data_IF_644480041981
#
_entry.id   IF_644480041981
#
_cell.length_a   1.000
_cell.length_b   1.000
_cell.length_c   1.000
_cell.angle_alpha   90.00
_cell.angle_beta   90.00
_cell.angle_gamma   90.00
#
_symmetry.space_group_name_H-M   'P 1'
#
loop_
_entity.id
_entity.type
_entity.pdbx_description
1 polymer ?
#
# COMPACT_ATOMS: atom_id res chain seq x y z
N UNK A 1 -7.05 8.84 -4.86
CA UNK A 1 -7.78 9.78 -5.39
C UNK A 1 -7.91 9.39 -7.15
N UNK A 2 -6.60 9.66 -7.56
CA UNK A 2 -6.60 8.85 -9.08
C UNK A 2 -6.76 7.33 -9.28
N UNK A 3 -6.46 6.35 -8.73
CA UNK A 3 -7.00 5.27 -9.06
C UNK A 3 -8.08 4.78 -8.71
N UNK A 4 -8.86 5.27 -7.63
CA UNK A 4 -9.59 5.22 -7.07
C UNK A 4 -11.36 5.64 -8.51
N UNK A 5 -10.71 6.61 -9.15
CA UNK A 5 -11.53 7.20 -10.79
C UNK A 5 -11.02 6.12 -11.57
N UNK A 6 -10.35 5.69 -11.54
CA UNK A 6 -9.80 4.79 -12.76
C UNK A 6 -10.46 3.44 -12.21
N UNK A 7 -11.05 2.91 -11.19
CA UNK A 7 -11.41 1.67 -10.72
C UNK A 7 -12.88 1.61 -11.12
N UNK A 8 -13.62 2.66 -10.56
CA UNK A 8 -14.54 2.93 -11.52
C UNK A 8 -15.47 2.80 -13.08
N UNK A 9 -14.39 2.85 -13.97
CA UNK A 9 -14.22 2.10 -14.80
C UNK A 9 -13.73 1.10 -15.53
N UNK A 10 -13.62 0.39 -14.93
CA UNK A 10 -13.52 -1.04 -15.24
C UNK A 10 -14.18 -1.99 -14.02
N UNK A 11 -15.39 -2.71 -14.22
CA UNK A 11 -15.95 -3.60 -13.43
C UNK A 11 -15.25 -5.06 -13.42
N UNK A 12 -14.44 -4.70 -12.48
CA UNK A 12 -13.13 -5.77 -11.37
C UNK A 12 -14.82 -6.86 -11.02
N UNK A 13 -15.45 -6.21 -10.25
CA UNK A 13 -16.44 -7.15 -9.66
C UNK A 13 -16.68 -7.96 -10.26
N UNK A 14 -17.49 -7.82 -11.44
CA UNK A 14 -17.58 -8.98 -12.44
C UNK A 14 -16.63 -10.36 -12.85
N UNK A 15 -15.54 -10.00 -12.45
CA UNK A 15 -14.15 -10.80 -12.96
C UNK A 15 -13.95 -11.84 -11.65
N UNK A 16 -14.63 -10.90 -10.08
CA UNK A 16 -14.65 -11.63 -9.08
C UNK A 16 -15.33 -12.75 -8.41
N UNK A 17 -16.70 -11.85 -9.49
CA UNK A 17 -17.58 -13.45 -9.47
C UNK A 17 -17.26 -14.34 -9.46
N UNK A 18 -16.45 -14.18 -10.57
CA UNK A 18 -16.12 -15.89 -11.16
C UNK A 18 -15.38 -16.98 -10.61
N UNK A 19 -14.67 -16.05 -9.89
CA UNK A 19 -12.95 -16.69 -8.54
C UNK A 19 -13.66 -17.35 -7.67
N UNK A 20 -14.10 -18.62 -7.65
CA UNK A 20 -13.82 -19.93 -6.65
C UNK A 20 -12.82 -19.72 -5.16
N UNK A 21 -12.49 -18.79 -5.28
CA UNK A 21 -11.21 -18.62 -3.76
C UNK A 21 -11.69 -17.62 -2.88
N UNK A 22 -11.83 -17.86 -1.72
CA UNK A 22 -11.81 -17.04 -0.34
C UNK A 22 -10.91 -15.68 -1.06
N UNK A 23 -12.03 -14.44 -0.25
CA UNK A 23 -10.87 -13.49 -0.73
C UNK A 23 -9.81 -13.20 0.71
N UNK A 24 -10.00 -13.83 1.54
CA UNK A 24 -9.10 -13.88 2.72
C UNK A 24 -7.68 -14.78 2.37
N UNK A 25 -8.10 -15.82 1.59
CA UNK A 25 -6.59 -16.50 0.83
C UNK A 25 -5.98 -15.91 0.30
N UNK A 26 -7.00 -14.78 -0.81
CA UNK A 26 -6.18 -13.94 -1.81
C UNK A 26 -5.19 -12.94 -1.39
N UNK A 27 -5.95 -12.38 0.24
CA UNK A 27 -5.18 -11.38 1.21
C UNK A 27 -3.86 -12.44 1.75
N UNK A 28 -4.29 -13.80 1.98
CA UNK A 28 -2.97 -14.47 2.68
C UNK A 28 -1.66 -14.14 1.42
N UNK A 29 -2.62 -14.90 0.55
CA UNK A 29 -1.19 -15.11 -1.00
C UNK A 29 -1.03 -13.95 -1.00
N UNK A 30 -1.83 -13.15 -1.19
CA UNK A 30 -0.59 -11.57 -1.38
C UNK A 30 0.18 -11.56 -0.58
N UNK A 31 0.07 -10.79 0.57
CA UNK A 31 1.20 -11.11 1.67
C UNK A 31 2.15 -11.89 1.72
N UNK A 32 1.89 -13.41 1.09
CA UNK A 32 3.40 -14.28 1.07
C UNK A 32 3.84 -13.99 -0.02
N UNK A 33 3.01 -13.79 -1.44
CA UNK A 33 3.91 -13.34 -2.11
C UNK A 33 5.33 -12.40 -2.15
N UNK A 34 4.06 -11.30 -1.48
CA UNK A 34 5.10 -9.73 -1.04
C UNK A 34 6.91 -10.16 -0.06
N UNK A 35 6.18 -11.46 1.27
CA UNK A 35 7.56 -12.19 1.71
C UNK A 35 8.36 -12.61 1.03
N UNK A 36 7.77 -13.40 0.57
CA UNK A 36 8.54 -14.61 -0.28
C UNK A 36 9.61 -13.36 -1.61
N UNK A 37 9.20 -12.77 -1.97
CA UNK A 37 10.20 -11.87 -2.86
C UNK A 37 11.55 -11.15 -1.99
N UNK A 38 11.44 -11.01 -0.56
CA UNK A 38 12.11 -10.60 -0.38
C UNK A 38 13.96 -11.16 -0.16
N UNK A 39 13.70 -12.53 -0.07
CA UNK A 39 15.18 -13.49 0.26
C UNK A 39 15.29 -13.35 -1.64
N UNK A 40 14.25 -13.67 -2.28
CA UNK A 40 14.25 -13.71 -3.48
C UNK A 40 15.38 -12.68 -4.31
N UNK A 41 14.91 -11.66 -3.87
CA UNK A 41 14.92 -10.04 -4.47
C UNK A 41 16.67 -9.72 -3.92
N UNK A 42 16.92 -9.57 -2.44
CA UNK A 42 18.02 -9.30 -1.48
C UNK A 42 19.34 -10.26 -1.83
N UNK A 43 18.79 -11.74 -2.09
CA UNK A 43 20.17 -13.11 -1.91
C UNK A 43 20.36 -13.50 -3.52
N UNK A 44 19.32 -13.40 -4.60
CA UNK A 44 19.50 -14.01 -5.72
C UNK A 44 19.11 -13.18 -7.01
N UNK A 45 19.06 -11.76 -6.43
CA UNK A 45 18.93 -10.43 -7.74
C UNK A 45 17.62 -10.51 -8.69
N UNK A 46 16.55 -11.01 -7.78
CA UNK A 46 15.51 -11.07 -8.36
C UNK A 46 14.88 -9.57 -8.58
N UNK A 47 14.34 -9.17 -9.37
CA UNK A 47 13.82 -8.36 -9.81
C UNK A 47 12.33 -8.16 -8.98
N UNK A 48 12.39 -7.18 -7.79
CA UNK A 48 11.19 -6.72 -7.44
C UNK A 48 10.08 -6.55 -7.78
N UNK A 49 9.56 -6.08 -8.96
CA UNK A 49 9.02 -5.70 -10.15
C UNK A 49 7.45 -6.99 -10.49
N UNK A 50 8.32 -7.68 -10.24
CA UNK A 50 7.13 -8.78 -10.37
C UNK A 50 6.43 -9.40 -8.73
N UNK A 51 7.39 -9.13 -7.69
CA UNK A 51 6.51 -9.62 -6.82
C UNK A 51 5.81 -8.08 -5.67
N UNK A 52 6.05 -7.26 -6.37
CA UNK A 52 5.12 -5.88 -6.14
C UNK A 52 4.11 -6.17 -7.02
N UNK A 53 3.78 -6.29 -8.28
CA UNK A 53 3.15 -6.48 -9.71
C UNK A 53 2.02 -7.80 -9.17
N UNK A 54 2.42 -9.20 -9.14
CA UNK A 54 1.92 -9.85 -8.36
C UNK A 54 0.95 -10.25 -6.90
N UNK A 55 1.81 -9.53 -6.13
CA UNK A 55 1.41 -9.29 -4.61
C UNK A 55 -0.18 -8.19 -4.67
N UNK A 56 0.41 -6.65 -5.60
CA UNK A 56 -0.69 -5.90 -5.60
C UNK A 56 -1.94 -6.27 -6.39
N UNK A 57 -1.54 -7.18 -7.60
CA UNK A 57 -2.41 -7.57 -8.12
C UNK A 57 -3.76 -8.41 -7.28
N UNK A 58 -3.01 -9.45 -6.54
CA UNK A 58 -4.05 -10.46 -5.65
C UNK A 58 -4.60 -9.75 -4.34
N UNK A 59 -4.34 -8.36 -3.88
CA UNK A 59 -4.59 -7.80 -3.14
C UNK A 59 -5.94 -6.89 -3.51
N UNK A 60 -5.67 -6.51 -5.19
CA UNK A 60 -6.81 -5.74 -6.02
C UNK A 60 -7.94 -6.76 -6.35
N UNK A 61 -7.72 -8.12 -7.05
CA UNK A 61 -8.49 -8.93 -6.63
C UNK A 61 -8.93 -9.44 -5.27
N UNK A 62 -9.00 -9.69 -4.71
CA UNK A 62 -9.54 -10.53 -3.26
C UNK A 62 -10.89 -8.86 -2.55
N UNK A 63 -10.21 -7.65 -2.77
CA UNK A 63 -11.46 -7.09 -2.88
C UNK A 63 -12.18 -6.69 -3.85
N UNK A 64 -12.10 -7.26 -5.18
CA UNK A 64 -13.24 -7.41 -6.38
C UNK A 64 -13.84 -9.22 -6.44
N UNK A 65 -13.11 -10.04 -5.69
CA UNK A 65 -13.97 -10.79 -5.09
C UNK A 65 -15.03 -10.74 -3.68
N UNK A 66 -14.86 -10.09 -2.78
CA UNK A 66 -15.25 -9.71 -1.44
C UNK A 66 -16.47 -9.29 -2.20
N UNK A 67 -16.62 -8.09 -2.80
CA UNK A 67 -17.58 -7.41 -3.14
C UNK A 67 -18.48 -7.66 -4.26
N UNK A 68 -17.83 -8.68 -5.08
CA UNK A 68 -18.42 -9.22 -6.47
C UNK A 68 -19.36 -10.65 -5.70
N UNK A 69 -18.90 -10.89 -4.79
CA UNK A 69 -19.65 -12.55 -4.21
C UNK A 69 -20.27 -11.90 -3.12
N UNK A 70 -20.58 -10.61 -2.66
CA UNK A 70 -21.21 -10.35 -1.60
C UNK A 70 -20.77 -11.08 -0.08
N UNK A 71 -19.35 -11.00 -0.03
CA UNK A 71 -18.69 -11.90 0.92
C UNK A 71 -18.06 -10.62 1.82
N UNK A 72 -18.09 -9.07 1.78
CA UNK A 72 -17.56 -8.28 2.27
C UNK A 72 -18.29 -8.35 3.80
N UNK A 73 -17.04 -8.54 4.88
CA UNK A 73 -17.02 -8.74 6.62
C UNK A 73 -15.89 -7.47 6.88
N UNK A 74 -16.15 -7.42 7.80
CA UNK A 74 -15.57 -6.38 9.11
C UNK A 74 -13.97 -7.26 9.36
N UNK A 75 -14.28 -8.87 10.08
CA UNK A 75 -12.82 -9.36 9.65
C UNK A 75 -12.21 -8.96 8.15
N UNK A 76 -12.50 -9.56 7.30
CA UNK A 76 -12.07 -9.49 5.88
C UNK A 76 -11.92 -8.20 5.72
N UNK A 77 -12.02 -7.16 6.26
CA UNK A 77 -11.33 -5.83 5.73
C UNK A 77 -10.06 -5.58 7.09
N UNK A 78 -10.50 -5.90 8.00
CA UNK A 78 -9.51 -6.44 9.07
C UNK A 78 -8.21 -6.75 8.30
N UNK A 79 -8.46 -8.03 8.36
CA UNK A 79 -7.20 -8.87 7.83
C UNK A 79 -6.43 -8.49 6.22
N UNK A 80 -7.32 -7.35 5.77
CA UNK A 80 -6.56 -6.63 4.40
C UNK A 80 -5.84 -5.62 4.74
N UNK A 81 -6.76 -4.45 5.45
CA UNK A 81 -5.93 -3.33 6.16
C UNK A 81 -4.12 -3.98 7.07
N UNK A 82 -4.48 -5.26 7.88
CA UNK A 82 -3.24 -5.58 8.68
C UNK A 82 -2.08 -5.73 7.38
N UNK A 83 -2.43 -6.99 6.86
CA UNK A 83 -1.64 -7.69 5.99
C UNK A 83 -1.17 -6.42 4.94
N UNK A 84 -1.49 -5.48 4.31
CA UNK A 84 -0.92 -4.34 3.97
C UNK A 84 0.01 -3.60 4.27
N UNK A 85 0.07 -3.87 5.83
CA UNK A 85 1.48 -3.28 6.19
C UNK A 85 2.53 -4.07 6.17
N UNK A 86 2.03 -5.20 6.36
CA UNK A 86 3.13 -6.28 6.46
C UNK A 86 3.89 -6.22 4.86
N UNK A 87 3.20 -6.31 3.52
CA UNK A 87 3.84 -5.83 2.57
C UNK A 87 4.04 -4.53 2.06
N UNK A 88 3.49 -3.69 2.56
CA UNK A 88 4.33 -2.39 2.54
C UNK A 88 5.75 -2.41 3.21
N UNK A 89 6.16 -3.25 4.10
CA UNK A 89 7.08 -3.40 4.88
C UNK A 89 8.21 -4.30 3.83
N UNK A 90 7.45 -5.57 3.46
CA UNK A 90 8.19 -6.10 2.35
C UNK A 90 8.81 -5.40 0.94
N UNK A 91 7.64 -4.88 0.28
CA UNK A 91 8.04 -4.09 -0.71
C UNK A 91 9.05 -3.21 -0.27
N UNK A 92 9.08 -2.27 0.73
CA UNK A 92 10.43 -1.19 1.20
C UNK A 92 11.96 -2.04 1.16
N UNK A 93 11.83 -3.71 1.96
CA UNK A 93 12.89 -4.15 2.37
C UNK A 93 13.39 -4.48 0.61
N UNK A 94 12.61 -4.94 -0.04
CA UNK A 94 12.92 -4.95 -1.49
C UNK A 94 14.44 -4.10 -2.20
N UNK A 95 13.97 -3.09 -1.42
CA UNK A 95 15.89 -2.05 -1.46
C UNK A 95 16.62 -2.19 -0.63
N UNK A 96 16.24 -2.40 0.37
CA UNK A 96 17.78 -2.85 1.35
C UNK A 96 18.91 -2.75 0.76
N UNK A 97 20.44 -2.15 0.93
CA UNK A 97 21.42 -2.52 0.70
C UNK A 97 21.16 -1.52 -0.57
N UNK A 98 20.77 -0.60 -1.30
CA UNK A 98 20.75 -0.15 -2.72
C UNK A 98 20.27 1.19 -2.54
N UNK A 99 19.37 1.36 -1.40
CA UNK A 99 19.10 2.68 -0.61
C UNK A 99 19.73 3.00 0.79
N UNK A 100 19.51 4.07 1.33
CA UNK A 100 20.02 4.62 2.71
C UNK A 100 18.82 4.08 3.88
N UNK A 101 19.92 3.48 4.66
CA UNK A 101 18.93 2.29 5.77
C UNK A 101 17.74 3.64 6.28
N UNK A 102 18.98 4.90 6.86
CA UNK A 102 18.05 5.69 7.55
C UNK A 102 16.99 6.23 6.73
N UNK A 103 16.76 6.74 5.73
CA UNK A 103 16.18 7.10 4.66
C UNK A 103 14.89 6.26 4.68
N UNK A 104 14.97 4.95 4.31
CA UNK A 104 14.45 3.74 4.23
C UNK A 104 13.55 3.08 6.03
N UNK A 105 14.27 3.79 7.05
CA UNK A 105 13.54 3.84 8.11
C UNK A 105 12.44 4.53 7.54
N UNK A 106 12.52 5.69 7.53
CA UNK A 106 11.72 7.19 7.42
C UNK A 106 10.73 6.87 6.63
N UNK A 107 11.01 6.03 5.61
CA UNK A 107 9.81 6.20 4.52
C UNK A 107 8.84 4.82 5.29
N UNK A 108 9.45 4.00 5.90
CA UNK A 108 8.50 3.07 6.81
C UNK A 108 7.52 3.72 7.53
N UNK A 109 8.18 4.53 8.81
CA UNK A 109 7.62 5.43 9.17
C UNK A 109 6.49 6.06 9.28
N UNK A 110 6.87 6.89 7.73
CA UNK A 110 5.86 7.98 7.27
C UNK A 110 4.90 7.14 6.45
N UNK A 111 5.14 5.87 5.87
CA UNK A 111 3.98 4.79 5.20
C UNK A 111 2.93 4.03 6.26
N UNK A 112 3.50 3.73 7.53
CA UNK A 112 2.92 3.68 8.63
C UNK A 112 1.83 4.61 9.46
N UNK A 113 2.65 5.46 9.32
CA UNK A 113 1.61 6.87 9.89
C UNK A 113 0.73 7.87 8.63
N UNK A 114 1.15 7.34 7.64
CA UNK A 114 -0.24 7.90 6.62
C UNK A 114 -1.56 6.81 7.06
N UNK A 115 -1.39 5.18 6.89
CA UNK A 115 -2.46 4.66 7.50
C UNK A 115 -3.06 4.37 8.88
N UNK A 116 -1.61 4.74 9.66
CA UNK A 116 -2.51 4.97 11.64
C UNK A 116 -3.35 6.31 11.57
N UNK A 117 -3.06 7.42 10.84
CA UNK A 117 -3.42 8.80 10.83
C UNK A 117 -4.98 8.53 10.60
N UNK A 118 -5.51 7.78 9.70
CA UNK A 118 -6.47 7.49 8.68
C UNK A 118 -7.62 6.08 9.61
N UNK A 119 -6.38 5.37 10.05
CA UNK A 119 -7.07 4.26 11.01
C UNK A 119 -8.14 5.35 12.52
N UNK A 120 -6.79 5.80 12.96
CA UNK A 120 -6.90 6.30 14.55
C UNK A 120 -7.81 7.21 14.50
N UNK A 121 -8.47 8.13 12.83
CA UNK A 121 -9.24 9.37 12.93
C UNK A 121 -10.60 8.85 12.90
N UNK A 122 -10.40 7.76 12.14
CA UNK A 122 -11.90 7.36 11.68
C UNK A 122 -12.30 6.52 12.73
N UNK A 123 -11.45 5.62 13.67
CA UNK A 123 -12.16 5.24 15.26
C UNK A 123 -12.37 6.60 16.34
N UNK A 124 -12.42 7.58 15.66
CA UNK A 124 -12.36 8.76 16.91
C UNK A 124 -13.64 9.28 15.89
N UNK A 125 -14.44 8.93 15.16
CA UNK A 125 -15.64 9.31 14.00
C UNK A 125 -15.44 10.20 12.96
N UNK A 126 -13.90 10.58 12.87
CA UNK A 126 -13.68 11.38 11.78
C UNK A 126 -13.52 10.79 10.38
N UNK A 127 -14.64 10.88 9.26
CA UNK A 127 -14.68 10.24 7.96
C UNK A 127 -13.13 10.81 7.64
N UNK A 128 -11.87 10.20 7.04
CA UNK A 128 -11.02 10.24 6.55
C UNK A 128 -10.82 9.96 5.30
N UNK A 129 -11.67 8.92 4.94
CA UNK A 129 -11.76 8.45 3.40
C UNK A 129 -11.33 9.90 2.22
N UNK A 130 -10.57 9.54 1.51
CA UNK A 130 -10.09 10.77 0.35
C UNK A 130 -9.71 11.77 0.95
N UNK A 131 -9.09 12.03 2.34
CA UNK A 131 -8.42 13.03 2.92
C UNK A 131 -6.88 12.59 2.51
N UNK A 132 -6.11 13.44 2.68
CA UNK A 132 -4.84 13.25 2.33
C UNK A 132 -4.10 12.93 0.66
N UNK A 133 -2.69 13.43 0.70
CA UNK A 133 -2.02 13.62 -0.44
C UNK A 133 -1.84 12.41 -1.42
N UNK A 134 -1.86 10.88 -0.64
CA UNK A 134 -1.14 9.92 -0.99
C UNK A 134 -2.27 8.77 -0.22
N UNK A 135 -2.81 8.27 -1.09
CA UNK A 135 -3.57 6.41 -0.30
C UNK A 135 -2.30 5.57 -0.63
N UNK A 136 -3.06 3.93 -0.26
CA UNK A 136 -2.17 3.06 -0.74
C UNK A 136 -1.74 2.29 -2.10
N UNK A 137 -2.52 2.90 -3.20
CA UNK A 137 -2.39 2.77 -4.09
C UNK A 137 -1.62 3.52 -5.03
N UNK A 138 -1.55 4.72 -4.12
CA UNK A 138 -0.02 5.72 -5.12
C UNK A 138 1.13 5.28 -4.77
N UNK A 139 1.39 4.37 -3.50
CA UNK A 139 2.62 4.44 -2.73
C UNK A 139 2.80 3.13 -3.19
N UNK A 140 2.00 2.21 -3.62
CA UNK A 140 2.78 0.59 -4.29
C UNK A 140 2.82 1.22 -5.86
N UNK A 141 2.18 1.59 -6.70
CA UNK A 141 2.10 2.17 -7.57
C UNK A 141 3.54 3.34 -8.00
N UNK A 142 4.19 3.41 -7.06
CA UNK A 142 5.71 4.84 -6.93
C UNK A 142 6.50 3.50 -6.65
N UNK A 143 6.39 2.53 -5.29
CA UNK A 143 7.69 1.34 -5.32
C UNK A 143 7.73 0.59 -6.72
N UNK A 144 6.19 0.60 -7.34
CA UNK A 144 6.74 -0.37 -8.82
C UNK A 144 6.98 0.19 -9.98
N UNK A 145 7.32 1.69 -9.96
CA UNK A 145 8.04 2.40 -11.03
C UNK A 145 9.28 2.07 -10.38
N UNK A 146 9.55 2.80 -9.36
CA UNK A 146 10.86 2.38 -8.51
C UNK A 146 11.67 1.32 -9.07
N UNK A 147 11.05 -0.07 -8.72
CA UNK A 147 11.39 -1.24 -9.04
C UNK A 147 11.92 -1.59 -10.47
N UNK A 148 10.56 -0.92 -11.36
CA UNK A 148 11.22 -0.94 -12.54
C UNK A 148 12.53 0.54 -13.25
N UNK A 149 12.82 1.00 -12.20
CA UNK A 149 13.67 2.08 -11.99
C UNK A 149 15.16 1.32 -12.04
N UNK A 150 14.80 0.43 -11.10
CA UNK A 150 15.94 -0.28 -10.64
C UNK A 150 16.62 -1.10 -11.20
N UNK A 151 15.95 -2.12 -12.23
CA UNK A 151 16.26 -2.77 -13.22
C UNK A 151 17.23 -2.07 -14.56
N UNK A 152 16.21 -0.42 -14.84
CA UNK A 152 16.35 -0.02 -16.12
C UNK A 152 17.74 0.75 -15.99
N UNK A 153 18.08 1.39 -14.42
CA UNK A 153 18.47 2.57 -14.44
C UNK A 153 18.98 2.50 -12.80
N UNK A 154 19.63 1.84 -12.48
CA UNK A 154 20.27 1.67 -10.89
C UNK A 154 20.49 3.17 -10.40
N UNK A 155 21.19 4.03 -10.95
CA UNK A 155 21.83 5.33 -10.28
C UNK A 155 21.12 5.75 -9.83
N UNK A 156 19.66 6.33 -10.42
CA UNK A 156 18.65 6.90 -10.32
C UNK A 156 17.73 6.31 -8.78
N UNK A 157 17.91 5.61 -8.33
CA UNK A 157 17.34 4.84 -7.33
C UNK A 157 17.54 5.46 -6.31
N UNK A 158 18.43 5.72 -5.79
CA UNK A 158 18.68 6.74 -4.08
C UNK A 158 18.24 8.07 -4.48
N UNK A 159 18.04 8.88 -5.76
CA UNK A 159 17.30 10.39 -5.66
C UNK A 159 15.96 10.00 -5.78
N UNK A 160 15.72 9.21 -6.46
CA UNK A 160 13.90 8.92 -6.26
C UNK A 160 13.06 8.24 -5.17
N UNK A 161 14.11 7.43 -4.52
CA UNK A 161 13.72 6.84 -3.62
C UNK A 161 13.69 7.95 -2.22
N UNK A 162 14.93 9.17 -2.15
CA UNK A 162 14.53 10.35 -1.16
C UNK A 162 13.01 11.32 -1.53
N UNK A 163 12.52 11.30 -3.18
CA UNK A 163 11.63 11.52 -3.22
C UNK A 163 10.57 10.95 -2.74
N UNK A 164 10.76 9.63 -2.69
CA UNK A 164 9.57 8.68 -1.80
C UNK A 164 9.37 9.17 -0.39
N UNK A 165 10.32 9.26 -0.10
CA UNK A 165 10.30 9.30 1.70
C UNK A 165 9.90 10.99 1.99
N UNK A 166 10.32 12.03 1.14
CA UNK A 166 9.30 13.25 1.66
C UNK A 166 8.08 13.45 1.03
N UNK A 167 7.38 12.49 0.44
CA UNK A 167 6.01 12.58 -0.31
C UNK A 167 5.54 11.56 0.85
N UNK A 168 6.01 10.75 1.09
CA UNK A 168 4.97 9.71 2.86
C UNK A 168 5.30 10.94 3.72
N UNK A 169 6.15 11.34 4.01
CA UNK A 169 6.53 12.48 4.95
C UNK A 169 5.45 13.72 5.18
N UNK A 170 5.57 13.90 3.95
CA UNK A 170 4.79 15.11 4.04
C UNK A 170 3.14 14.63 3.75
N UNK A 171 2.20 13.54 3.10
CA UNK A 171 1.19 12.86 3.02
C UNK A 171 1.07 12.36 4.19
N UNK A 172 1.66 12.02 5.39
CA UNK A 172 1.61 11.58 6.45
C UNK A 172 1.60 13.06 7.65
N UNK A 173 1.89 13.91 7.31
CA UNK A 173 2.15 15.10 8.16
C UNK A 173 0.42 15.92 7.89
N UNK A 174 0.74 16.18 6.03
CA UNK A 174 -0.57 16.30 6.29
C UNK A 174 -2.13 15.96 6.45
N UNK A 175 -2.03 14.39 6.34
CA UNK A 175 -3.28 13.51 6.92
C UNK A 175 -3.16 14.04 8.51
N UNK A 176 -2.37 14.05 8.62
CA UNK A 176 -2.59 13.74 10.94
C UNK A 176 -2.79 15.68 10.74
N UNK A 177 -2.09 16.33 10.28
CA UNK A 177 -3.01 17.75 10.54
C UNK A 177 -4.10 17.61 10.50
N UNK A 178 -5.32 17.22 9.21
CA UNK A 178 -6.24 17.42 8.85
C UNK A 178 -7.12 16.77 9.66
N UNK A 179 -6.74 15.56 10.00
CA UNK A 179 -7.22 14.72 11.33
C UNK A 179 -7.50 15.57 12.57
N UNK A 180 -6.29 16.22 13.18
CA UNK A 180 -5.87 16.97 14.24
C UNK A 180 -7.04 17.88 13.84
N UNK A 181 -7.21 18.65 13.15
CA UNK A 181 -7.89 20.12 12.88
C UNK A 181 -9.52 19.84 13.32
N UNK A 182 -10.10 18.54 12.46
CA UNK A 182 -11.25 18.06 12.23
C UNK A 182 -11.61 17.87 13.81
N UNK A 183 -11.39 16.97 14.79
CA UNK A 183 -11.32 16.68 16.36
C UNK A 183 -11.29 17.83 17.22
N UNK A 184 -10.21 18.98 16.97
CA UNK A 184 -10.20 20.13 17.67
C UNK A 184 -11.30 21.03 17.38
N UNK A 185 -12.07 21.12 16.36
CA UNK A 185 -13.00 22.06 15.70
C UNK A 185 -14.53 21.18 16.68
N UNK A 186 -14.04 20.02 16.57
CA UNK A 186 -15.35 19.26 17.15
C UNK A 186 -15.74 18.95 18.46
N UNK A 187 -15.06 19.73 19.29
CA UNK A 187 -15.04 20.24 21.09
C UNK A 187 -16.63 20.62 21.48
N UNK A 188 -17.22 20.73 21.06
CA UNK A 188 -18.69 21.14 21.63
C UNK A 188 -19.66 19.97 21.71
#
# INVERSE_FOLDING_TARGET
MVLERLRSKVNIDAVGRKIPISPNVLTLLSAVVAWVGVPLVLLYGASPLWFILISGALDAVDGAVARGRGLVSRAGAFLDSFLDRFSDAAYLLYFWGRVDSLAMYIALLGTFAISYARCRGESLGVEVRGVGLMERGERVAYLLVLSLVLDLAPPLVASLFYAYVFLVGLAAAHRGYVVFRKLSLNRR
#
